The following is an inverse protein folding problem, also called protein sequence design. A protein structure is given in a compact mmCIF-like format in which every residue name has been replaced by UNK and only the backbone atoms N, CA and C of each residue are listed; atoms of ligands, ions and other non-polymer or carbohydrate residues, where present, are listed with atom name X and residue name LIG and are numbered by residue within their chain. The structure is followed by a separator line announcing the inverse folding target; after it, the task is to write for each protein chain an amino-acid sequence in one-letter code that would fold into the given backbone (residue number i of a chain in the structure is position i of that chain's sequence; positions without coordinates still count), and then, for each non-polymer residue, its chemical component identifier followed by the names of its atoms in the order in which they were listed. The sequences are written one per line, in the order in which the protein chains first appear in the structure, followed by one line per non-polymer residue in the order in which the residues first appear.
data_IF_338049563287
#
_entry.id   IF_338049563287
#
_cell.length_a   1.000
_cell.length_b   1.000
_cell.length_c   1.000
_cell.angle_alpha   90.00
_cell.angle_beta   90.00
_cell.angle_gamma   90.00
#
_symmetry.space_group_name_H-M   'P 1'
#
loop_
_entity.id
_entity.type
_entity.pdbx_description
1 polymer ?
#
# COMPACT_ATOMS: atom_id res chain seq x y z
N UNK A 1 -1.73 -46.38 35.27
CA UNK A 1 -1.84 -46.43 33.84
C UNK A 1 -3.07 -45.12 33.71
N UNK A 2 -4.45 -45.29 34.09
CA UNK A 2 -4.99 -44.36 33.88
C UNK A 2 -4.61 -42.89 34.29
N UNK A 3 -3.94 -42.75 35.69
CA UNK A 3 -3.25 -41.10 35.49
C UNK A 3 -2.31 -40.77 35.21
N UNK A 4 -1.50 -41.58 34.18
CA UNK A 4 -0.41 -40.52 33.03
C UNK A 4 -1.42 -40.56 31.73
N UNK A 5 -2.48 -41.27 31.49
CA UNK A 5 -3.46 -41.03 30.96
C UNK A 5 -3.98 -39.37 30.64
N UNK A 6 -4.81 -39.87 31.71
CA UNK A 6 -5.19 -38.21 31.79
C UNK A 6 -3.98 -37.48 31.76
N UNK A 7 -3.15 -37.33 32.63
CA UNK A 7 -1.90 -36.30 32.43
C UNK A 7 -2.01 -36.01 31.09
N UNK A 8 -1.38 -36.80 30.15
CA UNK A 8 -0.86 -36.86 29.18
C UNK A 8 -2.17 -36.28 28.28
N UNK A 9 -3.35 -36.24 28.52
CA UNK A 9 -4.33 -35.65 27.89
C UNK A 9 -4.69 -34.30 28.27
N UNK A 10 -4.44 -33.96 29.78
CA UNK A 10 -4.64 -32.70 30.32
C UNK A 10 -3.54 -31.46 29.51
N UNK A 11 -2.25 -32.64 29.34
CA UNK A 11 -0.77 -31.19 28.68
C UNK A 11 -1.00 -30.99 27.31
N UNK A 12 -1.88 -32.44 26.31
CA UNK A 12 -2.02 -31.91 25.29
C UNK A 12 -2.88 -30.83 25.05
N UNK A 13 -4.02 -30.62 25.20
CA UNK A 13 -5.26 -29.77 25.81
C UNK A 13 -5.02 -28.63 26.22
N UNK A 14 -3.76 -28.43 27.04
CA UNK A 14 -2.99 -26.92 27.47
C UNK A 14 -2.50 -27.03 26.45
N UNK A 15 -1.38 -27.34 25.56
CA UNK A 15 -0.80 -27.64 24.37
C UNK A 15 -2.06 -26.79 23.36
N UNK A 16 -3.21 -27.54 22.69
CA UNK A 16 -3.72 -26.79 22.13
C UNK A 16 -4.51 -25.65 22.21
N UNK A 17 -4.93 -24.75 23.85
CA UNK A 17 -5.60 -24.37 23.79
C UNK A 17 -4.46 -22.71 23.98
N UNK A 18 -2.82 -23.26 24.18
CA UNK A 18 -1.76 -22.22 23.95
C UNK A 18 -1.58 -22.17 22.62
N UNK A 19 -1.61 -23.17 21.72
CA UNK A 19 -2.22 -22.46 20.14
C UNK A 19 -3.39 -21.80 19.78
N UNK A 20 -4.82 -21.65 20.46
CA UNK A 20 -5.17 -20.56 20.42
C UNK A 20 -4.89 -19.38 20.92
N UNK A 21 -3.57 -19.03 21.44
CA UNK A 21 -2.41 -18.06 21.88
C UNK A 21 -1.85 -17.46 21.22
N UNK A 22 -1.95 -17.41 19.35
CA UNK A 22 -1.22 -17.23 18.38
C UNK A 22 -1.89 -15.72 19.05
N UNK A 23 -1.03 -14.70 19.85
CA UNK A 23 -1.00 -13.36 19.35
C UNK A 23 -1.07 -12.85 18.12
N UNK A 24 -2.32 -12.63 17.30
CA UNK A 24 -2.55 -11.92 16.03
C UNK A 24 -1.21 -10.53 16.74
N UNK A 25 -0.34 -10.40 15.78
CA UNK A 25 0.17 -9.45 15.78
C UNK A 25 0.11 -9.22 15.02
N UNK A 26 -0.60 -7.72 15.09
CA UNK A 26 -1.65 -7.01 14.10
C UNK A 26 -0.67 -6.28 13.27
N UNK A 27 -0.46 -6.39 12.26
CA UNK A 27 0.25 -5.69 11.11
C UNK A 27 0.15 -4.11 11.19
N UNK A 28 1.00 -3.51 11.05
CA UNK A 28 1.11 -2.13 11.32
C UNK A 28 -0.11 -1.97 9.96
N UNK A 29 -0.97 -1.05 10.08
CA UNK A 29 -1.82 -1.28 9.04
C UNK A 29 -1.94 -0.53 7.57
N UNK A 30 -0.53 -0.92 7.43
CA UNK A 30 0.20 0.22 6.26
C UNK A 30 0.36 -0.59 5.06
N UNK A 31 -0.06 0.09 3.86
CA UNK A 31 0.16 -0.71 2.88
C UNK A 31 1.62 -0.25 1.73
N UNK A 32 2.27 -0.99 1.32
CA UNK A 32 3.62 -0.66 0.90
C UNK A 32 3.04 -0.82 -1.21
N UNK A 33 3.71 0.12 -1.69
CA UNK A 33 4.24 -0.20 -3.36
C UNK A 33 5.11 -0.83 -3.77
N UNK A 34 5.22 -2.35 -3.81
CA UNK A 34 5.86 -2.94 -4.85
C UNK A 34 6.36 -2.90 -6.14
N UNK A 35 6.71 -2.19 -6.63
CA UNK A 35 7.67 -1.44 -7.87
C UNK A 35 8.44 -2.48 -8.23
N UNK A 36 8.63 -2.50 -9.45
CA UNK A 36 9.30 -3.92 -10.34
C UNK A 36 10.03 -3.48 -11.35
N UNK A 37 10.10 -1.79 -11.37
CA UNK A 37 10.83 -1.10 -12.79
C UNK A 37 12.39 -1.02 -12.57
N UNK A 38 12.99 -1.99 -12.30
CA UNK A 38 14.24 -2.72 -11.95
C UNK A 38 15.06 -4.25 -12.38
N UNK A 39 16.37 -4.13 -12.67
CA UNK A 39 16.58 -4.98 -13.28
C UNK A 39 17.71 -5.84 -12.06
N UNK A 40 17.37 -5.93 -10.93
CA UNK A 40 18.38 -6.02 -10.19
C UNK A 40 17.93 -6.64 -8.71
N UNK A 41 16.39 -6.59 -8.67
CA UNK A 41 15.35 -6.94 -7.22
C UNK A 41 15.31 -8.47 -6.76
N UNK A 42 15.11 -8.51 -5.69
CA UNK A 42 15.08 -10.03 -5.41
C UNK A 42 14.13 -10.58 -5.96
N UNK A 43 14.21 -11.72 -6.06
CA UNK A 43 12.57 -13.13 -6.63
C UNK A 43 11.57 -12.77 -5.52
N UNK A 44 10.76 -12.55 -6.47
CA UNK A 44 9.49 -12.50 -4.94
C UNK A 44 8.93 -13.46 -4.03
N UNK A 45 9.64 -14.69 -3.69
CA UNK A 45 9.48 -15.10 -2.87
C UNK A 45 10.37 -15.29 -1.54
N UNK A 46 11.48 -14.44 -1.87
CA UNK A 46 12.21 -13.64 -0.44
C UNK A 46 11.24 -12.20 -0.12
N UNK A 47 10.96 -11.48 -1.25
CA UNK A 47 10.04 -10.19 -1.06
C UNK A 47 9.05 -10.64 -0.33
N UNK A 48 8.29 -12.24 -0.43
CA UNK A 48 7.25 -12.46 0.44
C UNK A 48 7.69 -12.55 2.02
N UNK A 49 8.56 -13.13 2.39
CA UNK A 49 9.20 -12.98 3.77
C UNK A 49 9.66 -11.80 3.70
N UNK A 50 10.14 -10.64 3.22
CA UNK A 50 10.65 -9.92 3.88
C UNK A 50 9.11 -8.70 4.23
N UNK A 51 8.17 -8.92 3.56
CA UNK A 51 7.14 -8.18 3.86
C UNK A 51 6.35 -8.90 4.81
N UNK A 52 6.26 -10.15 5.46
CA UNK A 52 6.08 -10.55 6.46
C UNK A 52 6.88 -10.26 7.98
N UNK A 53 7.74 -10.16 7.98
CA UNK A 53 8.96 -9.94 8.44
C UNK A 53 8.46 -7.93 9.02
N UNK A 54 8.27 -7.57 7.76
CA UNK A 54 8.23 -6.29 8.50
C UNK A 54 6.48 -5.61 9.16
N UNK A 55 5.40 -6.74 9.27
CA UNK A 55 4.51 -6.81 9.21
C UNK A 55 3.36 -5.81 8.72
N UNK A 56 3.83 -6.14 7.11
CA UNK A 56 3.09 -5.05 6.47
C UNK A 56 1.87 -6.12 6.19
N UNK A 57 0.71 -5.59 5.81
CA UNK A 57 -0.81 -6.17 5.81
C UNK A 57 -1.58 -5.97 3.73
N UNK A 58 -0.70 -4.97 3.38
CA UNK A 58 -0.83 -4.32 2.18
C UNK A 58 0.30 -4.01 1.34
N UNK A 59 -0.21 -4.79 0.41
CA UNK A 59 0.80 -4.43 -1.13
C UNK A 59 -0.36 -3.99 -2.46
N UNK A 60 0.66 -2.87 -3.06
CA UNK A 60 -0.02 -2.47 -4.37
C UNK A 60 1.20 -2.75 -5.28
N UNK A 61 0.55 -2.94 -6.27
CA UNK A 61 1.69 -3.34 -7.70
C UNK A 61 0.52 -2.93 -8.99
N UNK A 62 1.74 -2.60 -9.60
CA UNK A 62 1.63 -1.31 -10.57
C UNK A 62 0.69 -2.82 -11.75
N UNK A 63 1.17 -3.87 -11.97
CA UNK A 63 0.52 -4.51 -12.62
C UNK A 63 -0.24 -6.07 -12.04
N UNK A 64 -0.40 -6.88 -12.83
CA UNK A 64 -0.79 -8.29 -11.96
C UNK A 64 0.37 -9.10 -12.32
N UNK A 65 1.22 -9.57 -11.80
CA UNK A 65 2.47 -10.26 -12.63
C UNK A 65 1.85 -12.03 -11.70
N UNK A 66 1.57 -12.08 -12.30
CA UNK A 66 1.21 -14.34 -11.92
C UNK A 66 2.35 -14.47 -10.35
N UNK A 67 3.61 -14.09 -10.61
CA UNK A 67 4.58 -14.87 -10.29
C UNK A 67 4.63 -14.41 -8.71
N UNK A 68 4.29 -13.14 -8.67
CA UNK A 68 5.01 -12.11 -7.29
C UNK A 68 3.48 -12.58 -6.70
N UNK A 69 2.00 -12.85 -7.33
CA UNK A 69 0.58 -13.49 -6.49
C UNK A 69 1.40 -14.61 -6.42
N UNK A 70 1.34 -15.49 -7.09
CA UNK A 70 1.79 -16.72 -6.59
C UNK A 70 2.69 -17.13 -5.45
N UNK A 71 3.93 -16.49 -5.30
CA UNK A 71 4.61 -16.19 -4.01
C UNK A 71 4.05 -15.90 -3.24
N UNK A 72 3.00 -14.75 -3.54
CA UNK A 72 1.98 -14.57 -1.92
C UNK A 72 1.26 -15.43 -1.82
N UNK A 73 1.13 -16.80 -2.26
CA UNK A 73 -0.23 -17.96 -1.81
C UNK A 73 0.02 -18.22 -0.01
N UNK A 74 -1.48 -18.01 -0.18
CA UNK A 74 -1.48 -18.23 1.40
C UNK A 74 -0.90 -17.12 2.79
N UNK A 75 -0.41 -16.02 2.16
CA UNK A 75 0.24 -15.33 3.24
C UNK A 75 -0.42 -14.22 4.29
N UNK A 76 -1.58 -14.20 4.02
CA UNK A 76 -3.06 -13.46 4.10
C UNK A 76 -2.23 -11.88 3.85
N UNK A 77 -2.01 -11.49 2.99
CA UNK A 77 -1.18 -10.12 2.43
C UNK A 77 -2.38 -9.92 1.75
N UNK A 78 -2.99 -8.30 1.60
CA UNK A 78 -4.35 -7.86 0.54
C UNK A 78 -3.75 -7.23 -0.44
N UNK A 79 -3.71 -7.38 -1.30
CA UNK A 79 -3.54 -7.61 -2.67
C UNK A 79 -4.27 -5.92 -3.95
N UNK A 80 -3.98 -4.60 -3.86
CA UNK A 80 -3.91 -4.13 -5.41
C UNK A 80 -3.13 -4.33 -5.72
N UNK A 81 -3.97 -4.87 -7.22
CA UNK A 81 -3.08 -4.65 -8.60
C UNK A 81 -3.77 -3.80 -9.51
N UNK A 82 -2.54 -3.91 -10.21
CA UNK A 82 -2.54 -2.80 -12.07
C UNK A 82 -2.57 -3.11 -12.71
N UNK A 83 -3.38 -2.57 -13.93
CA UNK A 83 -3.79 -2.32 -15.05
C UNK A 83 -3.29 -1.11 -15.59
N UNK A 84 -2.35 -1.09 -16.24
CA UNK A 84 -1.54 0.05 -17.25
C UNK A 84 -1.94 0.58 -17.87
N UNK A 85 -1.47 1.95 -18.11
CA UNK A 85 -2.29 3.12 -19.21
C UNK A 85 -2.26 2.82 -20.44
N UNK A 86 -1.58 1.73 -21.05
CA UNK A 86 -1.49 0.95 -22.69
C UNK A 86 -2.65 0.32 -22.44
N UNK A 87 -3.31 -0.36 -21.59
CA UNK A 87 -4.33 -1.06 -21.98
C UNK A 87 -5.95 -0.93 -21.74
N UNK A 88 -5.97 0.45 -21.12
CA UNK A 88 -6.67 1.35 -20.97
C UNK A 88 -7.65 1.24 -22.46
N UNK A 89 -7.34 1.48 -23.59
CA UNK A 89 -8.03 1.14 -24.91
C UNK A 89 -9.08 -0.27 -25.09
N UNK A 90 -7.41 -0.98 -24.64
CA UNK A 90 -8.35 -2.82 -24.95
C UNK A 90 -9.51 -3.11 -23.95
N UNK A 91 -9.35 -2.31 -22.82
CA UNK A 91 -10.25 -2.92 -21.71
C UNK A 91 -11.59 -2.42 -22.06
N UNK A 92 -11.94 -0.84 -22.86
CA UNK A 92 -13.18 -0.47 -23.28
C UNK A 92 -14.24 -1.77 -23.74
N UNK A 93 -13.41 -3.06 -24.14
CA UNK A 93 -14.57 -3.94 -25.04
C UNK A 93 -14.49 -4.94 -23.96
N UNK A 94 -16.10 -5.00 -23.49
CA UNK A 94 -16.51 -6.50 -22.62
C UNK A 94 -15.42 -7.53 -22.40
N UNK A 95 -15.65 -8.27 -23.39
CA UNK A 95 -15.30 -9.50 -23.76
C UNK A 95 -13.56 -8.92 -23.67
N UNK A 96 -12.87 -8.31 -23.84
CA UNK A 96 -11.66 -8.25 -23.67
C UNK A 96 -11.16 -8.07 -22.17
N UNK A 97 -12.01 -7.52 -21.49
CA UNK A 97 -12.00 -6.73 -20.11
C UNK A 97 -11.72 -8.77 -19.39
N UNK A 98 -13.66 -9.33 -19.56
CA UNK A 98 -13.60 -10.57 -18.88
C UNK A 98 -12.63 -11.45 -18.89
N UNK A 99 -11.81 -11.93 -20.32
CA UNK A 99 -10.90 -11.91 -20.92
C UNK A 99 -9.21 -11.85 -19.54
N UNK A 100 -9.38 -10.85 -19.35
CA UNK A 100 -8.21 -10.30 -18.66
C UNK A 100 -8.19 -10.84 -17.07
N UNK A 101 -9.77 -10.35 -16.85
CA UNK A 101 -9.75 -11.10 -15.24
C UNK A 101 -9.88 -12.44 -15.19
N UNK A 102 -10.28 -13.08 -16.22
CA UNK A 102 -10.27 -14.87 -15.87
C UNK A 102 -8.84 -15.24 -16.12
N UNK A 103 -7.77 -14.23 -16.99
CA UNK A 103 -6.63 -14.80 -16.95
C UNK A 103 -5.56 -14.39 -15.71
N UNK A 104 -5.49 -12.86 -15.24
CA UNK A 104 -4.44 -12.08 -14.12
C UNK A 104 -5.22 -12.54 -12.83
N UNK A 105 -6.42 -12.29 -12.98
CA UNK A 105 -7.32 -12.32 -11.05
C UNK A 105 -7.64 -13.61 -11.00
N UNK A 106 -8.77 -14.04 -11.12
CA UNK A 106 -9.67 -15.17 -11.11
C UNK A 106 -8.82 -16.17 -10.73
N UNK A 107 -7.97 -16.93 -11.30
CA UNK A 107 -6.78 -17.62 -11.15
C UNK A 107 -6.21 -17.63 -9.30
N UNK A 108 -6.01 -16.57 -9.00
CA UNK A 108 -5.30 -16.53 -7.95
C UNK A 108 -6.09 -16.60 -6.69
N UNK A 109 -7.27 -15.73 -6.83
CA UNK A 109 -8.13 -14.94 -5.88
C UNK A 109 -8.75 -16.23 -4.34
N UNK A 110 -8.60 -18.05 -4.69
CA UNK A 110 -8.64 -18.96 -3.24
C UNK A 110 -7.19 -18.94 -3.21
N UNK A 111 -5.99 -18.16 -3.35
CA UNK A 111 -4.84 -18.62 -2.63
C UNK A 111 -4.18 -17.37 -2.39
N UNK A 112 -4.31 -16.44 -2.74
CA UNK A 112 -3.98 -15.11 -2.97
C UNK A 112 -5.37 -13.61 -2.68
N UNK A 113 -5.16 -12.75 -1.42
CA UNK A 113 -5.76 -11.84 -1.09
C UNK A 113 -6.41 -10.76 -1.85
N UNK A 114 -6.18 -10.84 -3.07
CA UNK A 114 -6.59 -9.60 -4.09
C UNK A 114 -8.14 -8.81 -3.71
N UNK A 115 -7.79 -7.66 -3.36
CA UNK A 115 -9.07 -6.97 -2.96
C UNK A 115 -9.80 -5.96 -4.26
N UNK A 116 -8.95 -5.66 -4.93
CA UNK A 116 -8.88 -4.67 -6.09
C UNK A 116 -7.72 -4.55 -6.88
N UNK A 117 -8.30 -3.49 -8.03
CA UNK A 117 -7.40 -3.41 -9.27
C UNK A 117 -7.91 -1.59 -9.47
N UNK A 118 -6.61 -0.99 -9.96
CA UNK A 118 -6.52 0.56 -9.72
C UNK A 118 -6.02 -0.03 -11.25
N UNK A 119 -7.37 0.67 -11.93
CA UNK A 119 -7.09 0.87 -13.72
C UNK A 119 -6.23 2.05 -14.00
N UNK A 120 -5.42 1.94 -14.75
CA UNK A 120 -4.21 3.58 -14.88
C UNK A 120 -3.87 3.96 -13.62
N UNK A 121 -2.86 4.66 -13.79
CA UNK A 121 -2.13 5.33 -13.29
C UNK A 121 -1.76 6.72 -13.43
N UNK A 122 -2.27 7.86 -12.20
CA UNK A 122 -2.28 9.39 -13.46
C UNK A 122 -2.70 9.65 -14.19
N UNK A 123 -3.69 8.89 -15.25
CA UNK A 123 -3.87 9.14 -16.43
C UNK A 123 -4.33 10.34 -16.92
N UNK A 124 -4.78 11.30 -15.83
CA UNK A 124 -5.28 12.62 -15.62
C UNK A 124 -4.75 13.47 -16.01
N UNK A 125 -3.08 13.10 -15.30
CA UNK A 125 -2.04 13.91 -15.48
C UNK A 125 -0.89 14.22 -16.64
N UNK A 126 -1.85 12.97 -17.77
CA UNK A 126 -0.88 12.57 -18.87
C UNK A 126 -1.52 13.94 -19.61
N UNK A 127 -0.52 13.72 -20.78
CA UNK A 127 -0.84 14.57 -22.42
C UNK A 127 -1.73 13.56 -23.19
N UNK A 128 -2.09 12.84 -22.89
CA UNK A 128 -2.68 11.78 -23.58
C UNK A 128 -4.36 11.38 -23.26
N UNK A 129 -5.01 12.73 -24.22
CA UNK A 129 -6.46 12.80 -24.01
C UNK A 129 -7.46 11.04 -24.77
N UNK A 130 -6.53 10.70 -24.94
CA UNK A 130 -7.46 9.25 -25.70
C UNK A 130 -7.05 8.36 -24.36
N UNK A 131 -6.75 8.39 -23.86
CA UNK A 131 -6.32 8.03 -22.09
C UNK A 131 -7.50 8.32 -21.44
N UNK A 132 -7.43 9.57 -21.58
CA UNK A 132 -8.10 10.01 -20.27
C UNK A 132 -10.07 9.55 -20.90
N UNK A 133 -9.87 9.91 -22.11
CA UNK A 133 -11.36 9.02 -22.23
C UNK A 133 -11.91 7.61 -21.83
N UNK A 134 -10.65 6.66 -22.46
CA UNK A 134 -10.57 5.54 -22.22
C UNK A 134 -11.03 4.86 -20.68
N UNK A 135 -10.65 5.49 -19.94
CA UNK A 135 -10.36 5.40 -18.31
C UNK A 135 -11.73 4.79 -17.82
N UNK A 136 -12.84 6.09 -17.77
CA UNK A 136 -14.05 5.57 -17.28
C UNK A 136 -14.34 4.56 -17.76
N UNK A 137 -14.75 4.09 -19.32
CA UNK A 137 -14.73 3.27 -19.58
C UNK A 137 -14.62 1.75 -19.62
N UNK A 138 -13.24 1.58 -19.51
CA UNK A 138 -12.37 0.73 -18.69
C UNK A 138 -12.58 -0.17 -17.43
N UNK A 139 -13.08 1.27 -16.46
CA UNK A 139 -13.22 1.04 -15.36
C UNK A 139 -14.53 0.10 -15.26
N UNK A 140 -15.46 0.59 -15.54
CA UNK A 140 -16.78 -0.06 -16.17
C UNK A 140 -17.24 -1.38 -16.70
N UNK A 141 -16.57 -1.82 -17.68
CA UNK A 141 -16.41 -2.96 -18.55
C UNK A 141 -15.42 -4.08 -17.55
N UNK A 142 -14.82 -3.48 -16.66
CA UNK A 142 -13.83 -4.16 -15.84
C UNK A 142 -14.50 -4.51 -14.49
N UNK A 143 -15.44 -4.00 -13.94
CA UNK A 143 -16.87 -4.12 -13.02
C UNK A 143 -17.52 -5.02 -13.73
N UNK A 144 -18.32 -4.77 -14.57
CA UNK A 144 -19.32 -5.64 -15.71
C UNK A 144 -18.69 -6.87 -15.38
N UNK A 145 -17.35 -7.03 -15.44
CA UNK A 145 -16.92 -8.22 -15.84
C UNK A 145 -16.45 -8.99 -15.00
N UNK A 146 -16.55 -8.40 -13.61
CA UNK A 146 -16.47 -8.71 -12.22
C UNK A 146 -17.77 -9.39 -11.74
N UNK A 147 -19.11 -8.57 -11.65
CA UNK A 147 -20.39 -9.27 -11.17
C UNK A 147 -20.98 -9.94 -12.23
N UNK A 148 -20.33 -10.01 -13.79
CA UNK A 148 -20.81 -11.13 -14.72
C UNK A 148 -20.37 -12.61 -13.78
N UNK A 149 -19.39 -12.38 -13.25
CA UNK A 149 -18.00 -13.92 -12.83
C UNK A 149 -18.63 -13.85 -11.47
N UNK A 150 -19.57 -13.05 -10.71
CA UNK A 150 -20.00 -12.80 -9.18
C UNK A 150 -18.74 -12.43 -8.16
N UNK A 151 -17.53 -11.88 -8.84
CA UNK A 151 -16.26 -11.50 -7.81
C UNK A 151 -16.53 -9.79 -7.53
N UNK A 152 -17.55 -9.78 -7.62
CA UNK A 152 -17.62 -7.84 -7.51
C UNK A 152 -17.76 -7.64 -5.81
N UNK A 153 -18.06 -8.61 -4.97
CA UNK A 153 -18.10 -8.66 -3.94
C UNK A 153 -16.55 -8.81 -2.63
N UNK A 154 -15.94 -9.65 -3.87
CA UNK A 154 -14.19 -9.55 -3.32
C UNK A 154 -13.28 -8.55 -4.14
N UNK A 155 -13.67 -8.38 -5.60
CA UNK A 155 -12.41 -7.27 -5.92
C UNK A 155 -13.12 -6.40 -5.93
N UNK A 156 -13.07 -4.66 -5.56
CA UNK A 156 -13.54 -3.73 -6.50
C UNK A 156 -12.40 -2.66 -7.60
N UNK A 157 -12.74 -2.35 -8.39
CA UNK A 157 -12.20 -1.47 -8.88
C UNK A 157 -12.32 0.16 -8.83
N UNK A 158 -11.29 1.00 -9.18
CA UNK A 158 -10.73 1.86 -8.74
C UNK A 158 -9.67 2.81 -9.84
N UNK A 159 -9.00 3.76 -9.39
CA UNK A 159 -7.95 4.58 -10.50
C UNK A 159 -7.43 5.15 -9.88
N UNK A 160 -5.72 5.54 -9.91
CA UNK A 160 -5.26 6.01 -8.80
C UNK A 160 -5.24 7.51 -9.81
N UNK A 161 -4.90 8.89 -8.44
CA UNK A 161 -4.81 10.05 -9.70
C UNK A 161 -4.01 10.93 -9.17
N UNK A 162 -3.37 11.44 -9.87
CA UNK A 162 -1.92 12.61 -9.57
C UNK A 162 -2.32 13.66 -8.27
N UNK A 163 -1.72 14.17 -7.17
CA UNK A 163 -2.49 15.24 -6.81
C UNK A 163 -2.45 16.52 -7.91
N UNK A 164 -1.48 16.60 -9.01
CA UNK A 164 -1.66 17.65 -9.98
C UNK A 164 -3.29 17.71 -10.31
N UNK A 165 -4.26 16.85 -10.32
CA UNK A 165 -5.57 16.83 -10.59
C UNK A 165 -6.70 18.30 -9.76
N UNK A 166 -5.82 18.67 -8.97
CA UNK A 166 -6.31 19.82 -8.74
C UNK A 166 -5.79 20.78 -9.11
N UNK A 167 -6.83 21.94 -9.06
CA UNK A 167 -6.53 23.52 -9.52
C UNK A 167 -6.14 24.54 -7.99
N UNK A 168 -6.77 23.86 -7.54
CA UNK A 168 -6.22 24.91 -5.87
C UNK A 168 -5.97 23.69 -5.01
N UNK A 169 -5.55 24.04 -3.84
CA UNK A 169 -5.77 22.82 -2.89
C UNK A 169 -5.11 24.09 -1.27
N UNK A 170 -5.13 24.81 -1.36
CA UNK A 170 -4.49 26.21 -0.08
C UNK A 170 -5.76 26.98 -0.44
N UNK A 171 -6.37 27.26 0.63
CA UNK A 171 -6.80 26.59 1.94
C UNK A 171 -7.02 25.49 1.79
N UNK A 172 -7.06 24.08 2.13
CA UNK A 172 -7.52 22.60 2.66
C UNK A 172 -9.25 22.78 2.25
N UNK A 173 -9.71 23.83 2.61
CA UNK A 173 -11.21 23.73 2.60
C UNK A 173 -11.75 23.94 1.32
N UNK A 174 -10.82 25.38 0.78
CA UNK A 174 -10.32 25.59 -1.28
C UNK A 174 -10.66 24.82 -1.92
N UNK A 175 -10.39 23.24 -1.81
CA UNK A 175 -9.67 22.69 -2.73
C UNK A 175 -10.28 22.42 -3.69
N UNK A 176 -10.09 22.41 -5.10
CA UNK A 176 -10.64 22.24 -6.19
C UNK A 176 -9.98 21.27 -7.80
N UNK A 177 -10.35 20.91 -8.22
CA UNK A 177 -10.46 20.02 -9.54
C UNK A 177 -10.53 21.03 -10.53
N UNK A 178 -8.93 21.09 -11.17
CA UNK A 178 -9.13 21.19 -13.00
C UNK A 178 -9.98 21.42 -13.38
N UNK A 179 -10.83 22.74 -13.89
CA UNK A 179 -11.88 22.79 -14.94
C UNK A 179 -11.61 21.96 -16.63
N UNK A 180 -10.58 22.10 -16.90
CA UNK A 180 -10.06 21.16 -18.03
C UNK A 180 -10.41 19.30 -17.88
N UNK A 181 -10.08 19.51 -16.46
CA UNK A 181 -10.63 17.87 -15.73
C UNK A 181 -11.41 17.35 -16.00
N UNK A 182 -12.64 18.35 -15.33
CA UNK A 182 -13.61 18.07 -14.69
C UNK A 182 -14.74 17.38 -15.73
N UNK A 183 -14.65 17.48 -16.83
CA UNK A 183 -15.32 16.96 -17.74
C UNK A 183 -15.40 15.01 -17.72
N UNK A 184 -13.89 14.64 -17.03
CA UNK A 184 -13.56 13.41 -16.98
C UNK A 184 -13.70 13.00 -15.51
N UNK A 185 -13.82 14.01 -14.25
CA UNK A 185 -13.65 13.36 -13.01
C UNK A 185 -15.00 13.28 -12.40
N UNK A 186 -15.90 14.39 -13.45
CA UNK A 186 -17.48 14.02 -12.33
C UNK A 186 -17.62 13.00 -12.92
N UNK A 187 -17.83 12.17 -13.87
CA UNK A 187 -18.30 10.75 -14.21
C UNK A 187 -17.74 9.75 -13.50
N UNK A 188 -16.15 10.20 -13.46
CA UNK A 188 -15.42 9.01 -12.43
C UNK A 188 -15.70 9.26 -10.74
N UNK A 189 -16.20 10.64 -10.35
CA UNK A 189 -16.82 10.37 -9.18
C UNK A 189 -18.36 9.70 -8.93
N UNK A 190 -19.30 9.96 -10.04
CA UNK A 190 -20.37 9.25 -10.01
C UNK A 190 -19.95 7.73 -10.11
N UNK A 191 -19.61 6.97 -11.10
CA UNK A 191 -19.01 5.59 -10.86
C UNK A 191 -18.67 5.22 -9.26
N UNK A 192 -17.38 6.12 -8.60
CA UNK A 192 -16.96 5.32 -7.31
C UNK A 192 -18.09 5.48 -6.42
N UNK A 193 -19.12 6.83 -6.32
CA UNK A 193 -20.36 6.51 -5.52
C UNK A 193 -20.52 5.28 -5.56
N UNK A 194 -21.62 4.95 -7.25
CA UNK A 194 -22.56 3.82 -7.47
C UNK A 194 -21.75 2.47 -7.11
N UNK A 195 -20.61 1.83 -7.32
CA UNK A 195 -19.54 0.91 -6.86
C UNK A 195 -19.52 0.64 -5.43
N UNK A 196 -19.69 2.28 -4.53
CA UNK A 196 -18.58 2.46 -3.29
C UNK A 196 -17.64 1.71 -3.38
N UNK A 197 -16.64 2.17 -4.16
CA UNK A 197 -14.79 2.69 -4.54
C UNK A 197 -14.23 3.38 -3.81
N UNK A 198 -12.83 3.59 -3.21
CA UNK A 198 -12.52 5.06 -2.72
C UNK A 198 -11.95 5.46 -4.49
N UNK A 199 -11.72 6.46 -3.99
CA UNK A 199 -10.63 7.53 -4.75
C UNK A 199 -9.38 7.57 -4.27
N UNK A 200 -8.69 7.11 -5.55
CA UNK A 200 -7.15 6.98 -4.75
C UNK A 200 -6.49 8.04 -5.02
N UNK A 201 -5.89 8.55 -4.74
CA UNK A 201 -4.57 9.75 -4.84
C UNK A 201 -3.25 9.36 -4.41
N UNK A 202 -2.51 10.21 -5.21
CA UNK A 202 -0.87 10.09 -4.85
C UNK A 202 -0.39 11.45 -4.66
N UNK A 203 0.02 11.12 -2.87
CA UNK A 203 -0.03 12.81 -2.52
C UNK A 203 1.69 12.91 -2.20
N UNK A 204 2.17 13.47 -2.31
CA UNK A 204 4.20 13.82 -1.76
C UNK A 204 4.04 15.44 -1.71
N UNK A 205 4.33 15.50 0.02
CA UNK A 205 4.57 16.59 0.33
C UNK A 205 5.96 17.20 -0.41
N UNK A 206 7.09 16.01 -0.65
CA UNK A 206 8.05 16.08 -0.66
C UNK A 206 8.23 17.47 -2.33
N UNK A 207 7.17 16.94 -3.48
CA UNK A 207 7.65 18.16 -4.52
C UNK A 207 7.02 19.53 -4.01
N UNK A 208 6.07 20.08 -3.12
CA UNK A 208 5.87 21.16 -2.28
C UNK A 208 6.90 21.83 -1.72
N UNK A 209 7.75 20.97 -1.35
CA UNK A 209 9.07 21.41 -0.73
C UNK A 209 10.29 21.49 -1.60
N UNK A 210 10.40 20.77 -2.60
CA UNK A 210 11.28 20.54 -3.19
C UNK A 210 11.17 21.74 -4.43
N UNK A 211 9.96 22.17 -4.89
CA UNK A 211 9.76 23.62 -5.70
C UNK A 211 9.51 24.92 -4.84
N UNK A 212 9.35 25.05 -3.41
CA UNK A 212 9.64 26.17 -2.50
C UNK A 212 10.19 25.70 -1.26
N UNK A 213 11.34 25.77 -1.14
CA UNK A 213 11.97 25.41 -0.14
C UNK A 213 12.14 26.47 1.17
N UNK A 214 11.99 27.79 0.58
CA UNK A 214 11.86 28.70 1.65
C UNK A 214 10.34 29.37 1.92
N UNK A 215 9.45 28.47 1.27
CA UNK A 215 8.39 29.31 1.87
C UNK A 215 6.93 28.02 2.48
N UNK A 216 7.64 26.99 1.94
CA UNK A 216 7.04 25.40 2.61
C UNK A 216 7.76 25.17 3.71
N UNK A 217 7.81 25.27 4.85
CA UNK A 217 8.36 24.80 6.11
C UNK A 217 8.78 23.45 6.17
N UNK A 218 10.12 22.89 6.15
CA UNK A 218 11.08 21.61 5.90
C UNK A 218 9.52 21.01 7.24
N UNK A 219 9.87 21.49 8.36
CA UNK A 219 9.50 20.40 9.28
C UNK A 219 7.80 20.46 9.70
N UNK A 220 6.85 21.10 8.57
CA UNK A 220 5.72 21.06 8.00
C UNK A 220 5.73 19.62 7.33
N UNK A 221 5.95 19.41 6.58
CA UNK A 221 6.50 18.52 5.53
C UNK A 221 6.88 16.95 5.81
N UNK A 222 7.44 16.88 7.05
CA UNK A 222 8.11 15.86 7.34
C UNK A 222 7.60 15.49 8.78
N UNK A 223 6.20 15.58 8.96
CA UNK A 223 5.83 15.60 10.19
C UNK A 223 6.48 15.97 11.28
N UNK A 224 7.35 16.87 11.60
CA UNK A 224 7.78 17.27 12.67
C UNK A 224 7.43 18.45 13.61
N UNK A 225 7.71 18.90 15.13
CA UNK A 225 7.08 19.80 15.81
C UNK A 225 7.14 21.49 14.62
N UNK A 226 6.29 22.01 14.37
CA UNK A 226 5.74 23.03 13.52
C UNK A 226 4.70 23.84 14.37
N UNK A 227 4.45 25.40 13.83
CA UNK A 227 3.31 26.18 14.68
C UNK A 227 1.89 25.28 13.51
N UNK A 228 2.04 24.56 12.23
CA UNK A 228 1.37 24.33 11.80
C UNK A 228 0.54 25.38 10.71
N UNK A 229 -0.66 25.51 10.38
CA UNK A 229 -1.52 26.35 9.63
C UNK A 229 -3.12 26.01 9.54
N UNK A 230 -3.59 27.54 10.09
CA UNK A 230 -5.10 27.44 10.47
C UNK A 230 -5.47 27.69 8.92
N UNK A 231 -6.36 26.68 8.25
CA UNK A 231 -7.34 27.62 7.59
C UNK A 231 -8.25 28.27 7.67
N UNK A 232 -8.74 29.31 6.79
CA UNK A 232 -9.28 30.45 7.61
C UNK A 232 -10.87 30.36 7.21
N UNK A 233 -11.52 29.22 5.77
CA UNK A 233 -12.29 29.64 5.86
C UNK A 233 -13.56 28.11 6.68
N UNK A 234 -12.02 27.18 7.52
CA UNK A 234 -13.03 26.50 8.94
C UNK A 234 -12.78 26.41 10.02
N UNK A 235 -11.70 27.07 10.11
CA UNK A 235 -10.52 26.99 11.77
C UNK A 235 -9.94 25.56 11.94
N UNK A 236 -9.68 24.73 10.80
CA UNK A 236 -9.13 23.61 11.06
C UNK A 236 -7.41 23.76 11.40
N UNK A 237 -6.86 23.58 12.13
CA UNK A 237 -5.41 23.01 12.14
C UNK A 237 -4.64 22.19 11.41
N UNK A 238 -4.24 22.40 10.60
CA UNK A 238 -3.18 21.13 9.95
C UNK A 238 -1.59 21.35 10.46
N UNK A 239 -0.79 20.62 11.35
CA UNK A 239 0.17 20.25 11.84
C UNK A 239 1.22 19.67 10.94
N UNK A 240 0.49 19.28 9.69
CA UNK A 240 1.44 18.54 8.59
C UNK A 240 1.12 18.81 7.23
N UNK A 241 1.53 18.59 6.13
CA UNK A 241 1.47 19.04 4.80
C UNK A 241 0.54 17.79 3.85
N UNK A 242 0.97 16.34 4.59
CA UNK A 242 -0.12 15.36 3.69
C UNK A 242 -1.65 15.13 3.99
N UNK A 243 -2.15 16.03 5.56
CA UNK A 243 -3.65 15.68 6.09
C UNK A 243 -4.24 17.33 5.46
N UNK A 244 -3.56 18.10 5.33
CA UNK A 244 -4.16 19.26 4.17
C UNK A 244 -4.32 18.40 2.86
N UNK A 245 -3.15 18.38 2.23
CA UNK A 245 -3.54 17.21 0.74
C UNK A 245 -4.35 16.34 0.80
N UNK A 246 -4.66 15.66 1.38
CA UNK A 246 -5.97 14.60 1.66
C UNK A 246 -7.17 15.84 2.02
N UNK A 247 -7.64 16.49 3.17
CA UNK A 247 -8.49 17.03 3.26
C UNK A 247 -9.02 18.15 1.89
N UNK A 248 -8.04 18.66 1.12
CA UNK A 248 -8.18 19.19 -0.02
C UNK A 248 -8.51 18.34 -1.22
N UNK A 249 -8.57 17.04 -1.28
CA UNK A 249 -8.82 16.31 -2.12
C UNK A 249 -10.64 15.94 -1.84
N UNK A 250 -11.08 15.86 -0.20
CA UNK A 250 -12.24 15.92 0.07
C UNK A 250 -13.23 17.16 -0.34
N UNK A 251 -12.25 17.84 -0.10
CA UNK A 251 -12.72 19.47 -0.32
C UNK A 251 -13.49 19.85 -1.72
N UNK A 252 -12.69 19.35 -3.01
CA UNK A 252 -12.87 19.08 -4.12
C UNK A 252 -13.86 18.09 -4.33
N UNK A 253 -13.66 16.87 -3.96
CA UNK A 253 -14.51 16.01 -4.25
C UNK A 253 -16.46 16.54 -3.96
N UNK A 254 -16.03 17.37 -2.26
CA UNK A 254 -17.57 17.82 -2.24
C UNK A 254 -17.84 19.09 -3.31
N UNK A 255 -17.12 19.98 -3.39
CA UNK A 255 -17.63 20.93 -4.33
C UNK A 255 -18.10 20.17 -5.65
N UNK A 256 -17.70 18.82 -5.92
CA UNK A 256 -18.57 18.00 -7.46
C UNK A 256 -19.33 17.51 -6.53
N UNK A 257 -20.16 17.88 -5.43
CA UNK A 257 -21.78 17.10 -5.12
C UNK A 257 -21.73 15.83 -4.26
N UNK A 258 -20.12 15.07 -4.05
CA UNK A 258 -20.01 13.91 -4.01
C UNK A 258 -19.89 14.35 -1.91
N UNK A 259 -20.16 13.31 -0.89
CA UNK A 259 -19.47 13.38 0.62
C UNK A 259 -19.35 11.75 0.81
N UNK A 260 -19.93 11.25 -0.23
CA UNK A 260 -19.98 10.00 0.41
C UNK A 260 -18.24 8.52 -0.11
N UNK A 261 -17.72 9.24 -1.10
CA UNK A 261 -16.69 8.45 -1.37
C UNK A 261 -15.71 9.36 -0.44
N UNK A 262 -14.86 8.16 -0.18
CA UNK A 262 -13.51 7.83 0.72
C UNK A 262 -12.71 7.95 -0.41
N UNK A 263 -11.52 8.72 0.35
CA UNK A 263 -9.96 9.11 -0.28
C UNK A 263 -9.29 8.25 0.36
N UNK A 264 -8.42 7.78 -0.60
CA UNK A 264 -7.45 6.81 0.23
C UNK A 264 -5.74 7.09 -0.54
N UNK A 265 -4.98 7.22 0.24
CA UNK A 265 -3.36 7.81 -0.40
C UNK A 265 -3.07 6.11 -1.12
N UNK A 266 -2.92 6.41 -2.54
CA UNK A 266 -2.30 4.88 -3.17
C UNK A 266 -1.19 5.31 -3.63
N UNK A 267 -0.10 6.46 -2.90
CA UNK A 267 1.38 6.41 -2.99
C UNK A 267 1.40 7.80 -2.31
N UNK A 268 2.62 7.59 -1.36
CA UNK A 268 3.17 8.90 -0.63
C UNK A 268 4.98 8.14 0.02
N UNK A 269 5.36 9.06 -0.03
CA UNK A 269 7.17 9.02 0.36
C UNK A 269 8.17 10.35 0.19
N UNK A 270 9.13 9.73 0.02
CA UNK A 270 10.36 10.42 0.19
C UNK A 270 11.55 10.17 -0.20
N UNK A 271 12.21 11.00 -1.68
CA UNK A 271 13.29 9.86 -1.61
C UNK A 271 14.57 10.51 -1.12
N UNK A 272 15.30 9.45 -0.86
CA UNK A 272 16.48 9.32 -0.13
C UNK A 272 17.82 10.36 -0.71
N UNK A 273 17.44 10.13 -2.36
CA UNK A 273 18.67 11.03 -3.06
C UNK A 273 17.92 11.47 -4.50
N UNK A 274 18.32 12.98 -4.63
CA UNK A 274 18.14 13.50 -5.65
C UNK A 274 18.92 14.19 -6.29
N UNK A 275 18.37 14.77 -7.96
CA UNK A 275 19.40 15.65 -8.25
C UNK A 275 20.05 16.42 -7.71
N UNK A 276 21.24 17.95 -8.15
CA UNK A 276 21.37 18.77 -7.14
C UNK A 276 20.27 20.20 -7.04
N UNK A 277 18.91 19.90 -7.68
CA UNK A 277 18.12 20.89 -7.52
C UNK A 277 17.19 20.15 -6.77
N UNK A 278 16.87 19.21 -6.36
CA UNK A 278 15.76 18.17 -5.64
C UNK A 278 16.35 18.43 -4.54
N UNK A 279 16.30 19.50 -3.68
CA UNK A 279 16.29 20.03 -2.41
C UNK A 279 15.40 18.90 -1.22
N UNK A 280 15.93 18.93 -0.49
CA UNK A 280 15.51 17.75 0.71
C UNK A 280 15.42 16.40 0.57
N UNK A 281 16.04 16.06 -0.57
CA UNK A 281 16.34 14.28 -1.27
C UNK A 281 17.54 14.04 -0.42
N UNK A 282 17.33 13.17 1.18
CA UNK A 282 17.92 12.87 1.87
C UNK A 282 17.98 11.83 2.61
N UNK A 283 18.32 10.91 2.80
CA UNK A 283 18.76 9.29 3.44
C UNK A 283 17.56 10.24 5.23
N UNK A 284 18.27 10.83 5.74
CA UNK A 284 17.51 11.95 7.29
C UNK A 284 16.67 12.09 6.53
N UNK A 285 16.18 12.56 6.01
CA UNK A 285 14.24 13.37 5.66
C UNK A 285 13.57 12.35 5.11
N UNK A 286 14.31 11.09 4.17
CA UNK A 286 13.05 9.98 4.12
C UNK A 286 12.89 9.59 5.37
N UNK A 287 13.59 9.07 6.08
CA UNK A 287 13.90 8.87 7.24
C UNK A 287 12.77 8.88 8.44
N UNK A 288 12.53 10.56 7.96
CA UNK A 288 11.80 10.96 9.18
C UNK A 288 10.51 11.65 8.65
N UNK A 289 10.02 11.65 6.83
CA UNK A 289 9.22 11.67 6.42
C UNK A 289 8.14 10.00 6.79
N UNK A 290 9.35 9.09 6.30
CA UNK A 290 8.27 7.54 6.48
C UNK A 290 8.08 6.86 7.69
N UNK A 291 8.96 7.32 8.60
CA UNK A 291 9.20 7.13 10.19
C UNK A 291 8.07 7.88 11.09
N UNK A 292 8.28 9.24 10.66
CA UNK A 292 7.20 9.85 11.11
C UNK A 292 5.31 9.72 11.34
N UNK A 293 5.20 9.29 9.48
CA UNK A 293 4.24 8.60 8.47
C UNK A 293 3.68 7.67 9.34
N UNK A 294 4.40 6.38 9.70
CA UNK A 294 4.19 4.83 10.29
C UNK A 294 3.42 5.23 11.86
N UNK A 295 4.37 6.06 12.47
CA UNK A 295 3.58 6.65 13.50
C UNK A 295 2.43 7.00 13.51
N UNK A 296 2.10 7.93 12.94
CA UNK A 296 0.78 8.37 12.86
C UNK A 296 -0.38 7.35 12.19
N UNK A 297 -0.09 6.26 11.48
CA UNK A 297 -0.96 5.05 10.54
C UNK A 297 -1.03 4.29 11.96
N UNK A 298 0.13 3.96 12.76
CA UNK A 298 -0.23 3.20 14.32
C UNK A 298 -1.25 3.81 15.31
N UNK A 299 -1.04 5.40 15.25
CA UNK A 299 -1.69 5.86 16.22
C UNK A 299 -3.24 5.95 15.69
N UNK A 300 -3.43 5.32 14.50
CA UNK A 300 -4.87 5.64 14.07
C UNK A 300 -5.59 6.89 13.55
N UNK A 301 -4.25 7.68 13.20
CA UNK A 301 -5.13 9.01 13.19
C UNK A 301 -5.89 9.28 11.64
N UNK A 302 -6.88 10.16 11.58
CA UNK A 302 -7.36 11.04 10.83
C UNK A 302 -6.76 12.10 10.33
N UNK A 303 -7.38 13.11 9.53
CA UNK A 303 -7.14 14.16 9.04
C UNK A 303 -7.71 15.82 9.86
N UNK A 304 -7.74 16.23 9.84
CA UNK A 304 -8.65 17.56 10.81
C UNK A 304 -10.26 17.51 10.07
N UNK A 305 -9.92 17.38 9.17
CA UNK A 305 -12.08 17.02 8.43
C UNK A 305 -12.21 16.03 8.64
N UNK A 306 -11.50 14.84 8.91
CA UNK A 306 -12.31 13.61 8.73
C UNK A 306 -11.09 12.69 10.07
N UNK A 307 -11.57 13.68 11.58
CA UNK A 307 -10.72 12.77 12.28
C UNK A 307 -10.67 11.46 13.03
N UNK A 308 -12.32 10.81 12.44
CA UNK A 308 -12.65 9.74 12.92
C UNK A 308 -12.53 8.48 11.83
N UNK A 309 -11.93 8.73 10.53
CA UNK A 309 -11.49 8.13 9.90
C UNK A 309 -9.82 7.84 9.67
N UNK A 310 -9.40 6.85 9.94
CA UNK A 310 -7.91 6.64 10.24
C UNK A 310 -7.13 6.76 8.51
N UNK A 311 -6.42 7.66 8.14
CA UNK A 311 -5.84 7.65 7.33
C UNK A 311 -5.66 6.03 6.58
N UNK A 312 -5.77 6.19 5.19
CA UNK A 312 -4.82 4.53 4.44
C UNK A 312 -4.32 5.09 3.49
N UNK A 313 -3.07 4.47 3.67
CA UNK A 313 -2.02 4.71 3.15
C UNK A 313 -1.19 3.89 2.50
N UNK A 314 -0.24 3.80 1.08
CA UNK A 314 0.23 3.14 0.46
C UNK A 314 1.78 3.65 0.47
N UNK A 315 2.53 3.27 0.98
CA UNK A 315 3.88 3.95 1.71
C UNK A 315 4.89 3.69 -0.20
N UNK A 316 4.92 5.18 -0.63
CA UNK A 316 6.16 4.75 -1.86
C UNK A 316 7.36 4.61 -1.92
N UNK A 317 8.30 3.53 -1.85
CA UNK A 317 8.42 1.97 -2.18
C UNK A 317 9.15 1.55 -1.40
N UNK A 318 8.63 0.28 -1.52
CA UNK A 318 9.49 -0.94 -0.78
C UNK A 318 10.89 -1.08 -1.03
N UNK A 319 11.00 -1.32 -2.51
CA UNK A 319 12.49 -0.79 -3.23
C UNK A 319 13.30 0.16 -3.97
N UNK A 320 14.73 0.63 -4.14
CA UNK A 320 14.80 1.31 -4.94
C UNK A 320 14.91 1.20 -6.59
N UNK A 321 14.20 1.66 -7.73
CA UNK A 321 13.88 0.95 -8.73
C UNK A 321 15.13 1.92 -9.51
N UNK A 322 15.73 0.84 -9.58
CA UNK A 322 16.94 1.30 -10.54
C UNK A 322 16.75 1.97 -12.80
N UNK A 323 15.90 1.23 -12.84
CA UNK A 323 14.90 1.42 -14.29
C UNK A 323 14.08 2.87 -14.32
N UNK A 324 13.87 3.50 -12.88
CA UNK A 324 12.84 4.81 -13.56
C UNK A 324 13.53 5.78 -13.96
N UNK A 325 13.12 6.23 -15.43
CA UNK A 325 13.17 7.68 -15.72
C UNK A 325 13.28 8.62 -14.88
N UNK A 326 13.69 9.62 -15.38
CA UNK A 326 13.46 11.28 -14.75
C UNK A 326 14.45 11.28 -13.82
N UNK A 327 14.46 12.03 -13.10
CA UNK A 327 15.47 12.92 -11.63
C UNK A 327 15.96 11.57 -10.84
N UNK A 328 17.00 11.93 -10.65
CA UNK A 328 17.56 11.16 -9.37
C UNK A 328 17.15 10.49 -8.79
N UNK A 329 15.54 11.03 -7.72
CA UNK A 329 14.94 11.09 -7.08
C UNK A 329 14.12 9.14 -7.19
N UNK A 330 13.84 9.59 -8.41
CA UNK A 330 12.90 8.58 -8.76
C UNK A 330 13.52 7.07 -8.69
N UNK A 331 14.35 7.28 -8.55
CA UNK A 331 15.33 5.87 -8.70
C UNK A 331 15.85 5.25 -6.83
N UNK A 332 15.24 6.52 -6.33
CA UNK A 332 16.21 6.49 -4.50
C UNK A 332 14.42 6.61 -3.62
N UNK A 333 13.44 6.72 -3.70
CA UNK A 333 12.24 6.13 -3.01
C UNK A 333 11.92 5.16 -2.11
N UNK A 334 12.79 4.21 -2.61
CA UNK A 334 13.13 2.83 -1.61
C UNK A 334 13.01 2.40 -0.25
N UNK A 335 12.63 1.94 0.64
CA UNK A 335 12.90 1.87 2.23
C UNK A 335 13.87 0.56 1.82
N UNK A 336 14.22 0.18 0.82
CA UNK A 336 15.34 -0.89 1.35
C UNK A 336 15.81 -0.77 -0.79
N UNK A 337 17.09 -1.23 -0.59
CA UNK A 337 18.20 -1.31 -1.48
C UNK A 337 17.99 -2.75 -2.16
N UNK A 338 17.68 -3.02 -3.03
CA UNK A 338 17.43 -4.56 -3.93
C UNK A 338 18.27 -5.52 -3.40
N UNK A 339 19.31 -5.36 -2.82
CA UNK A 339 19.91 -6.50 -1.80
C UNK A 339 19.48 -6.82 -0.59
N UNK A 340 18.17 -5.90 0.30
CA UNK A 340 17.34 -6.04 1.14
C UNK A 340 17.64 -5.49 2.71
N UNK A 341 19.14 -4.39 2.19
CA UNK A 341 19.65 -3.77 2.86
C UNK A 341 18.86 -2.80 3.50
N UNK A 342 18.10 -1.76 4.61
CA UNK A 342 17.62 -0.60 4.97
C UNK A 342 18.46 0.39 4.03
N UNK A 343 17.64 1.21 3.45
CA UNK A 343 18.08 2.27 3.04
C UNK A 343 19.04 3.68 4.25
N UNK A 344 17.78 3.69 5.00
CA UNK A 344 17.21 4.04 5.93
C UNK A 344 16.46 3.91 7.07
N UNK A 345 16.73 3.85 8.47
CA UNK A 345 15.51 3.28 9.61
C UNK A 345 14.75 4.05 9.62
N UNK A 346 13.29 3.53 9.28
CA UNK A 346 12.00 4.11 9.37
C UNK A 346 11.78 3.67 11.33
N UNK A 347 12.24 2.71 11.63
CA UNK A 347 11.46 3.13 13.13
C UNK A 347 10.52 1.94 13.66
N UNK A 348 10.68 1.00 12.84
CA UNK A 348 9.83 -0.62 13.27
C UNK A 348 10.31 -1.11 14.16
N UNK A 349 10.19 -1.11 15.62
CA UNK A 349 9.76 -1.73 16.68
C UNK A 349 11.48 -2.20 16.54
N UNK A 350 12.19 -1.36 16.60
CA UNK A 350 13.62 -1.83 17.07
C UNK A 350 14.18 -2.70 16.79
N UNK A 351 13.55 -2.81 15.10
CA UNK A 351 14.81 -3.45 13.98
C UNK A 351 13.86 -3.43 12.70
N UNK A 352 14.46 -2.53 11.84
CA UNK A 352 13.84 -2.88 10.56
C UNK A 352 14.84 -4.32 9.69
N UNK A 353 13.63 -5.07 9.41
CA UNK A 353 14.34 -6.74 9.23
C UNK A 353 15.11 -6.34 7.97
N UNK A 354 16.40 -6.66 7.90
CA UNK A 354 17.22 -7.40 6.38
C UNK A 354 16.10 -8.67 6.00
N UNK A 355 16.24 -8.40 4.93
CA UNK A 355 15.98 -9.88 3.99
C UNK A 355 17.19 -10.84 4.30
N UNK A 356 16.43 -12.16 5.15
CA UNK A 356 16.84 -13.30 5.34
C UNK A 356 17.73 -13.64 3.87
N UNK A 357 19.09 -13.74 4.37
CA UNK A 357 20.55 -13.93 2.88
C UNK A 357 19.88 -15.87 2.99
N UNK A 358 19.49 -16.41 1.93
CA UNK A 358 19.55 -17.81 1.75
C UNK A 358 20.69 -18.43 2.08
N UNK A 359 20.98 -18.91 3.39
CA UNK A 359 21.89 -19.24 3.76
C UNK A 359 21.06 -21.03 3.62
N UNK A 360 22.16 -22.14 2.96
CA UNK A 360 21.38 -23.49 3.12
C UNK A 360 21.50 -23.70 3.84
N UNK A 361 20.87 -24.08 4.69
CA UNK A 361 21.03 -25.31 6.00
C UNK A 361 20.25 -24.82 7.69
N UNK A 362 19.54 -24.13 7.55
CA UNK A 362 18.76 -24.13 9.28
C UNK A 362 17.14 -24.84 9.68
N UNK A 363 17.05 -25.28 7.94
CA UNK A 363 14.94 -25.40 8.17
C UNK A 363 15.41 -26.91 8.95
N UNK A 364 16.68 -27.71 8.43
CA UNK A 364 16.65 -28.79 8.87
C UNK A 364 17.25 -29.65 10.74
N UNK A 365 17.28 -28.58 10.64
CA UNK A 365 17.62 -28.77 12.78
C UNK A 365 16.88 -28.64 13.66
N UNK A 366 16.01 -27.95 12.91
CA UNK A 366 14.56 -27.05 14.15
C UNK A 366 13.85 -28.52 14.09
N UNK A 367 12.94 -29.11 12.89
CA UNK A 367 12.59 -29.73 12.66
C UNK A 367 12.97 -31.46 13.23
N UNK A 368 14.88 -31.63 13.29
CA UNK A 368 15.29 -33.01 13.81
C UNK A 368 15.02 -32.33 15.33
N UNK A 369 15.18 -31.58 15.65
CA UNK A 369 15.44 -31.55 17.35
C UNK A 369 13.88 -31.63 17.78
N UNK A 370 12.64 -31.13 16.99
CA UNK A 370 11.55 -31.80 17.60
C UNK A 370 11.25 -33.09 17.71
N UNK A 371 11.43 -33.51 16.56
CA UNK A 371 11.76 -35.30 16.44
C UNK A 371 12.09 -35.97 17.27
N UNK A 372 13.49 -35.70 18.00
CA UNK A 372 14.12 -36.09 18.84
C UNK A 372 13.48 -35.76 20.17
N UNK A 373 13.14 -34.59 20.67
CA UNK A 373 12.38 -34.39 21.60
C UNK A 373 10.77 -35.58 22.10
N UNK A 374 10.14 -35.22 20.47
CA UNK A 374 9.23 -35.99 20.82
C UNK A 374 9.19 -37.55 20.69
N UNK A 375 10.67 -38.30 20.46
CA UNK A 375 10.68 -39.64 20.25
C UNK A 375 11.22 -40.30 21.70
N UNK A 376 12.39 -39.20 22.46
CA UNK A 376 12.63 -39.22 24.12
C UNK A 376 11.59 -39.11 24.64
N UNK A 377 10.56 -38.24 24.60
CA UNK A 377 9.25 -38.30 25.47
C UNK A 377 8.08 -40.12 25.54
N UNK A 378 8.49 -40.34 24.14
CA UNK A 378 7.99 -41.22 23.64
C UNK A 378 8.68 -42.47 24.37
N UNK A 379 9.85 -42.88 24.40
CA UNK A 379 10.71 -43.83 24.82
C UNK A 379 10.45 -43.59 26.34
N UNK A 380 10.63 -42.41 26.93
CA UNK A 380 10.40 -42.93 28.72
C UNK A 380 9.23 -42.70 28.92
N UNK A 381 7.79 -42.45 28.55
CA UNK A 381 6.90 -43.13 28.77
C UNK A 381 6.23 -44.86 28.87
N UNK A 382 7.16 -44.95 28.05
CA UNK A 382 7.22 -46.61 27.49
C UNK A 382 8.31 -47.47 28.27
N UNK A 383 9.18 -46.77 28.69
CA UNK A 383 10.22 -47.48 29.61
C UNK A 383 9.60 -47.14 31.13
N UNK A 384 8.70 -46.61 31.56
CA UNK A 384 7.51 -46.75 32.62
C UNK A 384 6.02 -47.08 33.11
N UNK A 385 6.02 -47.78 31.76
CA UNK A 385 4.82 -48.42 31.73
C UNK A 385 4.97 -50.59 32.06
#
# INVERSE_FOLDING_TARGET
MTNCFLFFISVLLLLLHISDLFVQIHGLPFGINYGQKANNLPPPSQVAVLIKSMNVSRIKLYDADPIVLVAFSQSNVEFVIGLGNESLQNMTNAAKAQTWIQQYVQPYLSQTNITCITVGNEVLDSNDTQQMFNLLPAMQTLHDALVDLGLDQQVTVTTAHSFNILANSYPPSSGAFREDLMQYIQPLLNFHAQINSPFLINAYPFFAYKDNPNEVPLNYVLFQPNPGLVDPNTNLHYDNMLYAQIDAVYAAIKAMGHTDIEVRISETGWPSKGDPDEVGATPQNAALYNGNLLQRIEQKEGTPAKPSVPIDIYVFALFNEDLKPGPASERNYGLYYPDGTPVYNIGLQGYQPQMPMASKSNAMYVNFLVCVITCLIFAWVLSRS
#
